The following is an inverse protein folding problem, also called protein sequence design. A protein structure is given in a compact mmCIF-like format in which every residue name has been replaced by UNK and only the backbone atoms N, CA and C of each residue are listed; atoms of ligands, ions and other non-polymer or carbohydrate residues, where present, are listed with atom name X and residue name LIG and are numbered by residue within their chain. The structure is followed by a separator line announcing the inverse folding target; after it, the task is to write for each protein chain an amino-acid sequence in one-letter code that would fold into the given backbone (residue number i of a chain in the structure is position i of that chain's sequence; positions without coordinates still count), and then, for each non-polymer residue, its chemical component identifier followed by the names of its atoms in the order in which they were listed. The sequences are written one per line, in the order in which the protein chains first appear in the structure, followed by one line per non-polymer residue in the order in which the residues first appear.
data_IF_449054729754
#
_entry.id   IF_449054729754
#
_cell.length_a   1.000
_cell.length_b   1.000
_cell.length_c   1.000
_cell.angle_alpha   90.00
_cell.angle_beta   90.00
_cell.angle_gamma   90.00
#
_symmetry.space_group_name_H-M   'P 1'
#
loop_
_entity.id
_entity.type
_entity.pdbx_description
1 polymer ?
#
# COMPACT_ATOMS: atom_id res chain seq x y z
N UNK A 1 -2.51 16.05 10.84
CA UNK A 1 -2.23 14.89 10.22
C UNK A 1 -3.34 15.07 8.85
N UNK A 2 -3.72 15.77 8.37
CA UNK A 2 -4.34 16.47 6.85
C UNK A 2 -3.18 17.24 6.19
N UNK A 3 -2.25 18.05 7.02
CA UNK A 3 -1.86 18.89 6.05
C UNK A 3 -0.34 18.14 5.00
N UNK A 4 -0.02 16.97 5.73
CA UNK A 4 0.98 16.52 4.52
C UNK A 4 0.58 16.00 3.08
N UNK A 5 -0.49 16.22 2.95
CA UNK A 5 -1.22 15.73 1.42
C UNK A 5 -1.65 17.03 0.47
N UNK A 6 -1.08 18.50 0.60
CA UNK A 6 -1.13 19.49 0.46
C UNK A 6 0.26 20.25 -0.35
N UNK A 7 1.42 19.36 -1.14
CA UNK A 7 1.81 19.93 -2.17
C UNK A 7 2.37 18.99 -2.78
N UNK A 8 2.26 19.32 -4.44
CA UNK A 8 1.83 18.35 -5.47
C UNK A 8 0.62 17.16 -5.73
N UNK A 9 0.20 17.77 -6.46
CA UNK A 9 -0.30 16.35 -7.39
C UNK A 9 0.34 16.50 -9.09
N UNK A 10 0.99 15.53 -9.17
CA UNK A 10 1.86 15.25 -10.22
C UNK A 10 0.61 15.09 -10.99
N UNK A 11 0.19 15.34 -12.35
CA UNK A 11 -0.75 15.89 -13.15
C UNK A 11 -1.29 14.48 -13.35
N UNK A 12 -0.47 13.39 -13.47
CA UNK A 12 -0.91 11.68 -13.76
C UNK A 12 -0.20 10.48 -12.75
N UNK A 13 -0.17 10.78 -11.77
CA UNK A 13 0.02 9.56 -10.75
C UNK A 13 -0.69 8.73 -10.74
N UNK A 14 -0.07 7.46 -11.36
CA UNK A 14 -0.54 5.98 -11.60
C UNK A 14 -0.01 5.01 -10.32
N UNK A 15 -0.68 4.40 -9.38
CA UNK A 15 -0.54 3.49 -8.66
C UNK A 15 -0.29 1.73 -9.53
N UNK A 16 0.79 0.94 -9.33
CA UNK A 16 1.02 0.00 -9.57
C UNK A 16 0.78 -1.00 -8.78
N UNK A 17 -0.16 -2.40 -8.68
CA UNK A 17 0.53 -3.00 -7.60
C UNK A 17 0.67 -4.44 -8.48
N UNK A 18 1.61 -4.96 -7.49
CA UNK A 18 2.18 -6.17 -8.13
C UNK A 18 1.59 -7.40 -7.21
N UNK A 19 0.56 -7.92 -6.72
CA UNK A 19 0.50 -8.80 -5.94
C UNK A 19 0.85 -10.15 -5.51
N UNK A 20 1.97 -10.17 -4.82
CA UNK A 20 2.65 -11.83 -4.56
C UNK A 20 1.71 -12.35 -3.69
N UNK A 21 1.04 -12.23 -2.67
CA UNK A 21 -0.31 -12.83 -2.16
C UNK A 21 -0.63 -12.65 -1.70
N UNK A 22 -1.75 -13.39 -1.02
CA UNK A 22 -3.40 -12.93 -0.67
C UNK A 22 -3.78 -14.28 -0.39
N UNK A 23 -3.83 -13.91 1.05
CA UNK A 23 -4.37 -15.61 2.41
C UNK A 23 -5.70 -14.80 2.82
N UNK A 24 -6.99 -16.17 2.53
CA UNK A 24 -8.22 -15.31 3.43
C UNK A 24 -8.18 -16.37 4.42
N UNK A 25 -8.38 -15.94 5.74
CA UNK A 25 -8.49 -17.06 6.86
C UNK A 25 -9.92 -16.50 7.85
N UNK A 26 -11.23 -17.16 7.44
CA UNK A 26 -12.23 -17.11 8.29
C UNK A 26 -12.57 -15.39 8.06
N UNK A 27 -12.76 -14.89 9.34
CA UNK A 27 -12.54 -12.61 9.15
C UNK A 27 -11.38 -12.47 8.96
N UNK A 28 -9.69 -13.20 9.26
CA UNK A 28 -9.02 -12.29 8.70
C UNK A 28 -8.40 -12.03 7.19
N UNK A 29 -7.25 -11.95 6.86
CA UNK A 29 -6.88 -11.60 5.79
C UNK A 29 -5.38 -11.30 5.51
N UNK A 30 -4.32 -12.27 5.04
CA UNK A 30 -3.28 -11.62 5.36
C UNK A 30 -2.82 -10.79 3.60
N UNK A 31 -2.12 -9.98 3.24
CA UNK A 31 -2.00 -9.44 1.80
C UNK A 31 -0.55 -8.99 1.62
N UNK A 32 0.47 -9.12 1.00
CA UNK A 32 1.44 -9.14 0.24
C UNK A 32 1.27 -8.67 -1.22
N UNK A 33 1.90 -7.44 -1.11
CA UNK A 33 2.69 -7.05 -2.51
C UNK A 33 3.73 -5.40 -2.80
N UNK A 34 4.02 -5.66 -4.39
CA UNK A 34 4.87 -4.30 -4.27
C UNK A 34 4.07 -2.77 -5.16
N UNK A 35 4.56 -2.14 -4.76
CA UNK A 35 3.30 -0.70 -5.06
C UNK A 35 4.74 -0.40 -5.77
N UNK A 36 4.12 0.33 -7.15
CA UNK A 36 5.10 1.34 -7.90
C UNK A 36 4.25 2.51 -7.89
N UNK A 37 4.49 3.73 -7.43
CA UNK A 37 3.97 5.19 -7.67
C UNK A 37 4.65 5.59 -9.48
N UNK A 38 4.07 5.96 -10.19
CA UNK A 38 4.50 6.26 -11.47
C UNK A 38 4.00 7.13 -11.55
N UNK A 39 5.03 8.73 -11.83
CA UNK A 39 4.27 9.76 -12.04
C UNK A 39 5.79 10.48 -12.76
N UNK A 40 6.12 11.82 -12.85
CA UNK A 40 6.93 12.37 -13.65
C UNK A 40 8.39 12.55 -12.53
N UNK A 41 8.25 12.05 -11.65
CA UNK A 41 9.24 11.92 -10.58
C UNK A 41 9.61 10.23 -10.21
N UNK A 42 10.83 10.27 -9.97
CA UNK A 42 11.42 8.98 -10.08
C UNK A 42 11.13 7.93 -8.67
N UNK A 43 10.11 7.52 -8.01
CA UNK A 43 9.54 7.37 -7.16
C UNK A 43 9.46 5.95 -5.87
N UNK A 44 10.04 5.67 -4.98
CA UNK A 44 10.16 4.24 -4.46
C UNK A 44 9.41 3.04 -4.89
N UNK A 45 9.79 2.08 -4.93
CA UNK A 45 9.38 0.98 -5.01
C UNK A 45 9.23 0.30 -3.50
N UNK A 46 7.97 0.38 -3.28
CA UNK A 46 7.84 -0.20 -1.63
C UNK A 46 7.19 -1.76 -2.21
N UNK A 47 7.47 -2.26 -0.80
CA UNK A 47 6.93 -3.93 -0.43
C UNK A 47 6.36 -3.65 0.71
N UNK A 48 5.11 -3.65 0.53
CA UNK A 48 3.87 -4.06 1.71
C UNK A 48 3.52 -5.49 2.31
N UNK A 49 3.13 -5.55 3.13
CA UNK A 49 2.03 -6.54 3.94
C UNK A 49 1.11 -5.97 4.72
N UNK A 50 -0.01 -6.43 4.67
CA UNK A 50 -1.24 -5.48 5.55
C UNK A 50 -2.10 -7.34 5.68
N UNK A 51 -2.10 -6.88 7.15
CA UNK A 51 -3.39 -7.79 7.13
C UNK A 51 -4.29 -7.14 7.73
N UNK A 52 -5.78 -7.81 7.23
CA UNK A 52 -6.66 -7.37 7.91
C UNK A 52 -7.56 -7.90 8.26
N UNK A 53 -9.02 -7.57 9.04
CA UNK A 53 -9.72 -8.26 9.72
C UNK A 53 -10.72 -7.82 9.49
N UNK A 54 -12.26 -8.53 9.56
CA UNK A 54 -13.56 -8.33 9.31
C UNK A 54 -13.94 -7.76 10.65
N UNK A 55 -14.64 -6.65 10.72
CA UNK A 55 -15.45 -5.79 11.24
C UNK A 55 -16.70 -6.89 12.31
N UNK A 56 -17.62 -6.73 12.99
CA UNK A 56 -18.63 -7.14 13.17
C UNK A 56 -20.12 -7.26 11.97
N UNK A 57 -19.78 -6.22 10.80
CA UNK A 57 -20.53 -5.77 10.02
C UNK A 57 -20.13 -6.22 8.99
N UNK A 58 -18.96 -7.30 8.84
CA UNK A 58 -18.12 -7.79 8.03
C UNK A 58 -17.49 -7.35 6.55
N UNK A 59 -16.82 -5.69 7.37
CA UNK A 59 -16.20 -4.84 6.62
C UNK A 59 -14.64 -5.33 7.09
N UNK A 60 -14.07 -5.25 5.79
CA UNK A 60 -12.26 -5.26 6.07
C UNK A 60 -11.76 -3.85 7.08
N UNK A 61 -11.45 -4.05 7.94
CA UNK A 61 -10.09 -3.09 8.45
C UNK A 61 -8.98 -3.98 8.44
N UNK A 62 -7.97 -3.01 7.63
CA UNK A 62 -6.26 -3.11 8.32
C UNK A 62 -5.87 -2.68 9.83
N UNK A 63 -5.54 -3.88 10.49
CA UNK A 63 -5.18 -4.08 11.42
C UNK A 63 -3.69 -3.92 11.84
N UNK A 64 -2.91 -4.48 10.57
CA UNK A 64 -1.26 -4.00 10.93
C UNK A 64 -1.00 -4.11 9.64
N UNK A 65 0.38 -2.61 9.14
CA UNK A 65 0.65 -2.31 8.12
C UNK A 65 1.96 -2.60 8.15
N UNK A 66 2.76 -3.30 7.41
CA UNK A 66 4.48 -2.51 7.13
C UNK A 66 4.45 -2.51 5.80
N UNK A 67 5.65 -1.63 5.62
CA UNK A 67 5.95 -1.06 4.55
C UNK A 67 7.04 -1.23 4.43
N UNK A 68 8.18 -1.68 3.37
CA UNK A 68 9.67 -1.55 3.05
C UNK A 68 9.88 -0.22 1.92
N UNK A 69 9.92 0.80 1.78
CA UNK A 69 10.60 1.49 0.81
C UNK A 69 12.22 0.91 0.37
N UNK A 70 12.77 0.88 -1.16
CA UNK A 70 13.70 0.83 -1.47
C UNK A 70 13.49 2.27 -2.21
N UNK A 71 14.81 2.83 -1.74
CA UNK A 71 15.03 4.33 -2.44
C UNK A 71 16.36 4.09 -3.09
N UNK A 72 16.26 4.53 -4.82
CA UNK A 72 17.59 4.48 -5.60
C UNK A 72 18.79 5.00 -4.30
N UNK A 73 20.25 4.41 -4.81
CA UNK A 73 21.03 5.00 -4.42
C UNK A 73 21.52 6.55 -5.14
N UNK A 74 22.06 7.47 -3.81
CA UNK A 74 22.64 9.16 -4.17
C UNK A 74 23.48 9.31 -5.48
#
# INVERSE_FOLDING_TARGET
FEEYFVTAKPSKSKIEREWLEIRIYGKGAYVRFIQKVIDELDHDITSEVRVLEKDKDGKWKIVCLSAIAKYPAP
#
